data_IF_245200247971
#
_entry.id   IF_245200247971
#
_cell.length_a   1.000
_cell.length_b   1.000
_cell.length_c   1.000
_cell.angle_alpha   90.00
_cell.angle_beta   90.00
_cell.angle_gamma   90.00
#
_symmetry.space_group_name_H-M   'P 1'
#
loop_
_entity.id
_entity.type
_entity.pdbx_description
1 polymer ?
#
# COMPACT_ATOMS: atom_id res chain seq x y z
N UNK A 1 -5.13 -13.80 36.36
CA UNK A 1 -4.94 -12.37 35.43
C UNK A 1 -4.32 -12.66 34.41
N UNK A 2 -4.77 -12.35 33.27
CA UNK A 2 -4.17 -13.26 32.16
C UNK A 2 -2.31 -13.02 32.13
N UNK A 3 -1.64 -13.80 31.79
CA UNK A 3 -0.24 -13.92 31.40
C UNK A 3 -0.17 -13.92 29.67
N UNK A 4 -0.34 -12.57 29.47
CA UNK A 4 -0.03 -12.79 27.58
C UNK A 4 1.13 -13.53 27.49
N UNK A 5 0.84 -14.92 26.71
CA UNK A 5 1.88 -15.41 26.47
C UNK A 5 3.29 -14.98 25.75
N UNK A 6 4.59 -14.59 26.87
CA UNK A 6 5.62 -14.32 25.85
C UNK A 6 6.00 -14.26 24.33
N UNK A 7 5.91 -15.52 24.52
CA UNK A 7 5.67 -15.74 22.84
C UNK A 7 5.25 -14.91 21.80
N UNK A 8 4.28 -14.77 22.53
CA UNK A 8 3.21 -14.25 21.17
C UNK A 8 3.55 -12.72 21.35
N UNK A 9 3.97 -11.96 22.24
CA UNK A 9 4.09 -10.58 22.61
C UNK A 9 5.59 -10.41 21.30
N UNK A 10 6.55 -11.69 21.65
CA UNK A 10 7.92 -11.72 21.03
C UNK A 10 7.74 -11.98 19.57
N UNK A 11 6.67 -12.72 19.10
CA UNK A 11 6.29 -12.72 17.46
C UNK A 11 5.55 -11.58 16.71
N UNK A 12 4.67 -10.61 18.00
CA UNK A 12 4.10 -9.77 17.36
C UNK A 12 5.29 -8.23 17.51
N UNK A 13 5.96 -8.26 18.39
CA UNK A 13 7.53 -7.42 18.78
C UNK A 13 8.23 -7.90 17.29
N UNK A 14 8.75 -9.01 16.89
CA UNK A 14 9.30 -9.45 15.59
C UNK A 14 8.61 -8.80 14.05
N UNK A 15 6.84 -9.18 14.30
CA UNK A 15 6.38 -8.54 13.06
C UNK A 15 6.09 -7.37 12.99
N UNK A 16 5.91 -6.35 14.03
CA UNK A 16 6.24 -5.05 14.17
C UNK A 16 7.85 -4.37 13.19
N UNK A 17 8.59 -5.45 14.03
CA UNK A 17 10.04 -4.80 13.79
C UNK A 17 10.67 -5.01 12.07
N UNK A 18 10.32 -6.12 11.73
CA UNK A 18 10.08 -5.97 9.90
C UNK A 18 9.34 -5.30 9.53
N UNK A 19 8.17 -4.83 10.05
CA UNK A 19 7.57 -3.44 9.49
C UNK A 19 8.18 -2.12 9.91
N UNK A 20 9.22 -1.93 10.61
CA UNK A 20 10.19 -1.00 10.96
C UNK A 20 10.96 -0.70 9.98
N UNK A 21 11.30 -1.39 9.10
CA UNK A 21 12.83 -1.29 8.00
C UNK A 21 12.65 -0.73 7.06
N UNK A 22 11.24 -0.91 6.36
CA UNK A 22 10.40 -1.67 4.92
C UNK A 22 9.71 -0.10 4.88
N UNK A 23 9.25 0.89 5.52
CA UNK A 23 8.93 1.64 5.29
C UNK A 23 9.20 3.40 5.49
N UNK A 24 9.88 3.65 4.41
CA UNK A 24 9.62 5.12 4.44
C UNK A 24 8.82 5.60 4.44
N UNK A 25 8.18 6.37 5.79
CA UNK A 25 6.62 6.78 6.12
C UNK A 25 6.46 7.97 5.05
N UNK A 26 5.91 7.83 4.09
CA UNK A 26 5.53 9.07 2.92
C UNK A 26 3.73 9.03 3.35
N UNK A 27 3.56 10.17 3.37
CA UNK A 27 2.12 10.70 3.55
C UNK A 27 1.88 10.74 1.85
N UNK A 28 0.38 10.11 2.16
CA UNK A 28 -0.49 9.52 0.74
C UNK A 28 -2.00 10.00 0.96
N UNK A 29 -2.08 10.66 -0.45
CA UNK A 29 -3.75 10.41 0.11
C UNK A 29 -4.51 8.97 -0.59
N UNK A 30 -5.57 8.78 -0.11
CA UNK A 30 -6.15 7.63 -1.27
C UNK A 30 -7.56 7.78 -1.26
N UNK A 31 -8.28 8.46 -2.70
CA UNK A 31 -9.15 8.66 -3.17
C UNK A 31 -10.16 7.56 -3.85
N UNK A 32 -11.29 7.00 -2.82
CA UNK A 32 -12.19 5.86 -3.27
C UNK A 32 -13.57 7.01 -3.74
N UNK A 33 -13.66 6.22 -4.63
CA UNK A 33 -15.52 6.48 -5.65
C UNK A 33 -16.29 6.57 -4.05
N UNK A 34 -17.09 8.02 -4.46
CA UNK A 34 -17.95 7.45 -2.69
C UNK A 34 -18.00 7.81 -1.66
N UNK A 35 -16.45 7.99 -1.19
CA UNK A 35 -15.78 8.01 0.21
C UNK A 35 -15.22 9.46 -0.10
N UNK A 36 -14.62 10.06 1.11
CA UNK A 36 -13.75 10.92 1.51
C UNK A 36 -12.80 10.54 1.42
N UNK A 37 -11.56 11.34 1.52
CA UNK A 37 -10.30 11.10 1.41
C UNK A 37 -9.62 10.20 2.47
N UNK A 38 -9.07 9.57 1.89
CA UNK A 38 -8.55 8.64 3.68
C UNK A 38 -6.65 9.64 3.44
N UNK A 39 -6.48 10.37 4.50
CA UNK A 39 -5.20 10.50 4.55
C UNK A 39 -4.14 9.19 5.61
N UNK A 40 -3.32 8.46 4.48
CA UNK A 40 -2.08 7.65 5.24
C UNK A 40 -1.05 7.50 4.72
N UNK A 41 -0.27 7.01 5.68
CA UNK A 41 1.11 6.67 5.76
C UNK A 41 1.70 5.02 4.68
N UNK A 42 2.34 5.08 3.88
CA UNK A 42 2.84 4.48 3.11
C UNK A 42 4.33 4.24 2.81
N UNK A 43 4.79 3.32 2.59
CA UNK A 43 6.15 2.85 1.96
C UNK A 43 6.05 3.69 0.63
N UNK A 44 6.60 4.13 0.18
CA UNK A 44 6.74 4.57 -1.19
C UNK A 44 8.22 4.60 -2.09
N UNK A 45 8.42 3.98 -2.80
CA UNK A 45 9.62 3.90 -3.64
C UNK A 45 9.47 4.38 -5.23
N UNK A 46 10.08 5.01 -5.62
CA UNK A 46 10.26 5.33 -7.36
C UNK A 46 10.48 4.56 -7.73
N UNK A 47 9.64 4.30 -9.36
CA UNK A 47 10.65 3.14 -10.02
C UNK A 47 11.21 3.70 -11.04
N UNK A 48 12.62 3.94 -11.32
CA UNK A 48 13.30 4.05 -12.19
C UNK A 48 12.41 3.59 -13.46
N UNK A 49 12.23 5.21 -14.36
CA UNK A 49 11.80 4.68 -15.56
C UNK A 49 12.70 4.56 -16.90
N UNK A 50 12.72 2.96 -17.44
CA UNK A 50 13.23 2.65 -18.24
C UNK A 50 12.57 2.05 -19.49
N UNK A 51 11.27 2.93 -19.83
CA UNK A 51 10.74 2.31 -20.74
C UNK A 51 10.85 3.47 -21.86
N UNK A 52 10.98 2.74 -23.01
CA UNK A 52 11.40 3.96 -24.37
C UNK A 52 9.55 3.54 -24.55
N UNK A 53 9.36 4.68 -25.34
CA UNK A 53 7.66 4.95 -26.00
C UNK A 53 7.66 4.16 -26.79
N UNK A 54 6.23 3.04 -25.91
CA UNK A 54 5.53 2.19 -27.05
C UNK A 54 4.86 3.03 -27.93
N UNK A 55 5.10 2.48 -29.46
CA UNK A 55 4.44 3.13 -30.43
C UNK A 55 3.43 2.59 -30.26
N UNK A 56 2.21 4.14 -30.00
CA UNK A 56 0.99 3.97 -29.78
C UNK A 56 -0.48 4.41 -28.41
N UNK A 57 0.81 4.66 -27.74
CA UNK A 57 0.48 4.87 -26.44
C UNK A 57 1.19 6.04 -25.31
N UNK A 58 0.07 6.29 -24.66
CA UNK A 58 0.59 7.59 -23.71
C UNK A 58 1.22 7.78 -22.80
N UNK A 59 2.40 8.15 -22.72
CA UNK A 59 3.85 8.08 -21.85
C UNK A 59 3.43 8.39 -20.51
N UNK A 60 3.96 7.16 -19.92
CA UNK A 60 4.03 7.23 -18.65
C UNK A 60 5.15 7.83 -18.27
N UNK A 61 4.78 8.62 -17.50
CA UNK A 61 5.54 10.09 -17.14
C UNK A 61 6.36 9.54 -15.04
N UNK A 62 5.21 9.13 -14.58
CA UNK A 62 5.89 8.52 -13.01
C UNK A 62 5.45 7.07 -13.31
N UNK A 63 6.43 6.49 -12.12
CA UNK A 63 5.76 5.21 -11.58
C UNK A 63 6.32 5.05 -10.31
N UNK A 64 5.37 4.44 -8.99
CA UNK A 64 5.89 4.14 -7.96
C UNK A 64 5.27 2.96 -7.78
N UNK A 65 5.83 1.98 -6.47
CA UNK A 65 5.13 1.21 -5.79
C UNK A 65 5.38 1.83 -4.44
N UNK A 66 3.88 1.43 -4.07
CA UNK A 66 3.63 2.06 -2.95
C UNK A 66 3.18 0.85 -1.86
N UNK A 67 3.32 0.85 -0.60
CA UNK A 67 3.29 -0.33 -0.09
C UNK A 67 2.57 -0.09 1.53
N UNK A 68 1.52 -0.85 1.68
CA UNK A 68 0.79 -0.89 2.74
C UNK A 68 0.84 -1.39 4.00
N UNK A 69 0.58 -1.52 5.47
CA UNK A 69 0.45 -2.81 5.72
C UNK A 69 -1.37 -2.76 6.04
N UNK A 70 -1.52 -3.97 5.63
CA UNK A 70 -2.81 -4.85 5.63
C UNK A 70 -3.93 -4.44 6.71
N UNK A 71 -3.29 -4.82 8.35
CA UNK A 71 -3.93 -4.27 9.34
C UNK A 71 -4.47 -2.64 9.48
N UNK A 72 -2.83 -2.23 8.95
CA UNK A 72 -3.53 -0.45 9.50
C UNK A 72 -4.12 -0.50 8.22
N UNK A 73 -4.86 -0.55 7.02
CA UNK A 73 -5.93 -0.67 6.25
C UNK A 73 -7.18 -0.82 6.48
N UNK A 74 -7.35 -2.26 7.71
CA UNK A 74 -8.01 -2.71 8.33
C UNK A 74 -8.33 -1.73 9.54
N UNK A 75 -7.63 -1.31 10.14
CA UNK A 75 -7.97 0.25 11.18
C UNK A 75 -8.50 1.30 10.49
N UNK A 76 -8.42 1.74 9.05
CA UNK A 76 -8.99 2.71 8.47
C UNK A 76 -9.78 2.79 8.03
N UNK A 77 -10.33 1.48 8.06
CA UNK A 77 -11.96 0.64 7.34
C UNK A 77 -11.67 0.65 6.06
N UNK A 78 -10.62 0.38 5.70
CA UNK A 78 -10.26 0.43 3.82
C UNK A 78 -9.88 -1.22 3.85
N UNK A 79 -10.58 -1.88 4.81
CA UNK A 79 -10.94 -3.27 4.46
C UNK A 79 -11.89 -3.47 5.08
N UNK A 80 -12.70 -4.29 4.31
CA UNK A 80 -14.41 -4.56 4.81
C UNK A 80 -14.78 -6.17 4.26
N UNK A 81 -15.44 -6.65 5.51
CA UNK A 81 -15.46 -8.40 5.90
C UNK A 81 -13.82 -9.20 4.90
N UNK A 82 -12.88 -8.50 4.86
CA UNK A 82 -11.83 -9.28 4.65
C UNK A 82 -11.64 -8.80 2.96
N UNK A 83 -12.04 -7.63 2.31
CA UNK A 83 -12.32 -7.60 1.49
C UNK A 83 -11.63 -5.95 0.95
N UNK A 84 -10.09 -6.07 0.24
CA UNK A 84 -9.97 -4.41 0.56
C UNK A 84 -10.68 -3.48 -0.51
N UNK A 85 -11.13 -2.14 -0.12
CA UNK A 85 -11.62 -1.53 -0.64
C UNK A 85 -11.22 -0.34 -1.70
N UNK A 86 -9.42 -0.48 -1.84
CA UNK A 86 -8.64 0.03 -2.30
C UNK A 86 -8.56 -0.90 -3.85
N UNK A 87 -8.88 -0.56 -5.09
CA UNK A 87 -9.19 -0.83 -6.24
C UNK A 87 -8.24 -0.64 -7.77
N UNK A 88 -8.63 -1.07 -8.78
CA UNK A 88 -7.92 -0.04 -10.08
C UNK A 88 -8.74 0.97 -10.39
N UNK A 89 -9.86 1.48 -9.66
CA UNK A 89 -10.14 2.99 -10.17
C UNK A 89 -10.13 4.22 -9.10
N UNK A 90 -9.71 3.71 -7.63
CA UNK A 90 -9.19 4.02 -7.05
C UNK A 90 -7.73 5.06 -7.20
N UNK A 91 -7.78 6.56 -6.97
CA UNK A 91 -6.71 7.61 -7.01
C UNK A 91 -5.86 7.35 -5.71
N UNK A 92 -4.23 7.35 -6.21
CA UNK A 92 -3.61 7.84 -5.00
C UNK A 92 -2.82 8.56 -5.24
N UNK A 93 -2.81 9.49 -4.55
CA UNK A 93 -2.21 10.92 -4.18
C UNK A 93 -0.84 11.37 -3.32
N UNK A 94 0.10 11.69 -4.13
CA UNK A 94 1.25 11.52 -3.72
C UNK A 94 1.91 13.02 -4.33
N UNK A 95 2.00 13.73 -3.19
CA UNK A 95 2.97 15.07 -3.42
C UNK A 95 2.28 15.90 -4.34
N UNK A 96 0.40 16.03 -3.28
CA UNK A 96 -0.31 16.80 -4.29
C UNK A 96 -0.75 16.29 -5.71
N UNK A 97 0.03 15.30 -6.69
CA UNK A 97 -0.15 14.64 -7.95
C UNK A 97 -1.21 13.38 -7.34
N UNK A 98 -2.36 13.19 -8.54
CA UNK A 98 -3.04 12.08 -8.80
C UNK A 98 -2.42 10.83 -9.57
N UNK A 99 -2.21 9.79 -9.17
CA UNK A 99 -1.65 8.55 -9.60
C UNK A 99 -2.89 7.70 -9.88
N UNK A 100 -2.70 6.63 -10.82
CA UNK A 100 -3.81 5.58 -11.53
C UNK A 100 -3.02 4.22 -10.98
N UNK A 101 -4.04 3.42 -10.35
CA UNK A 101 -3.17 2.10 -9.77
C UNK A 101 -3.31 1.27 -11.01
N UNK A 102 -2.09 0.83 -11.19
CA UNK A 102 -1.83 0.41 -12.68
C UNK A 102 -2.01 -1.41 -12.09
N UNK A 103 -1.22 -1.50 -10.93
CA UNK A 103 -1.27 -3.11 -10.43
C UNK A 103 -1.65 -3.11 -9.06
N UNK A 104 -2.07 -4.30 -8.36
CA UNK A 104 -2.94 -4.71 -7.39
C UNK A 104 -1.99 -5.70 -7.34
N UNK A 105 -1.42 -5.99 -5.95
CA UNK A 105 -0.83 -7.13 -5.39
C UNK A 105 -1.42 -7.44 -3.93
N UNK A 106 -1.86 -8.71 -3.42
CA UNK A 106 -2.58 -8.74 -2.68
C UNK A 106 -1.89 -10.70 -2.26
N UNK A 107 -0.82 -10.65 -1.77
CA UNK A 107 -0.23 -11.96 -1.58
C UNK A 107 -0.94 -13.37 -0.70
N UNK A 108 -1.60 -13.55 -1.47
CA UNK A 108 -2.36 -15.07 -0.85
C UNK A 108 -1.56 -15.58 0.22
N UNK A 109 -1.60 -15.72 1.39
CA UNK A 109 -0.76 -16.12 2.41
C UNK A 109 -0.10 -17.68 2.58
N UNK A 110 1.01 -17.66 2.37
CA UNK A 110 1.37 -18.85 3.21
C UNK A 110 3.14 -18.59 3.59
N UNK A 111 3.48 -17.94 3.17
CA UNK A 111 5.24 -17.40 3.92
C UNK A 111 5.36 -15.62 3.62
N UNK A 112 4.59 -14.63 4.27
CA UNK A 112 5.76 -13.13 4.53
C UNK A 112 4.83 -12.54 2.78
N UNK A 113 3.76 -11.55 3.72
CA UNK A 113 4.21 -10.19 3.94
C UNK A 113 2.52 -9.88 3.89
N UNK A 114 2.11 -9.12 5.08
CA UNK A 114 1.21 -8.37 5.56
C UNK A 114 1.21 -6.89 4.98
N UNK A 115 1.45 -6.97 3.63
CA UNK A 115 1.46 -6.07 2.25
C UNK A 115 0.71 -5.67 1.58
N UNK A 116 0.01 -4.96 1.54
CA UNK A 116 -0.98 -4.64 -0.23
C UNK A 116 0.35 -3.66 -0.96
N UNK A 117 0.79 -4.19 -1.89
CA UNK A 117 1.53 -3.56 -2.98
C UNK A 117 0.80 -2.72 -3.90
N UNK A 118 0.43 -2.00 -4.19
CA UNK A 118 0.00 -0.84 -5.25
C UNK A 118 1.61 -0.47 -6.64
N UNK A 119 1.42 -0.49 -7.70
CA UNK A 119 2.06 -0.03 -8.62
C UNK A 119 0.85 0.83 -8.94
N UNK A 120 1.96 2.08 -9.17
CA UNK A 120 0.73 3.43 -9.61
C UNK A 120 1.60 3.93 -10.57
N UNK A 121 0.65 4.49 -11.19
CA UNK A 121 1.41 5.50 -12.95
C UNK A 121 0.67 6.73 -12.60
N UNK A 122 0.95 7.80 -13.25
CA UNK A 122 0.80 9.11 -14.34
C UNK A 122 0.85 9.26 -15.65
#
# INVERSE_FOLDING_TARGET
MDLLDEGAVEEFMNAMRDVGDTFFRHPVGVEIEGAERFNLVAGLKRMENDLEPREGGDEIKERYMVRFNRAYLAEKGLVADGVLLIDHDSIIVIDERRYHVAKLDEPGFRDRKILVVLEVVR
#
